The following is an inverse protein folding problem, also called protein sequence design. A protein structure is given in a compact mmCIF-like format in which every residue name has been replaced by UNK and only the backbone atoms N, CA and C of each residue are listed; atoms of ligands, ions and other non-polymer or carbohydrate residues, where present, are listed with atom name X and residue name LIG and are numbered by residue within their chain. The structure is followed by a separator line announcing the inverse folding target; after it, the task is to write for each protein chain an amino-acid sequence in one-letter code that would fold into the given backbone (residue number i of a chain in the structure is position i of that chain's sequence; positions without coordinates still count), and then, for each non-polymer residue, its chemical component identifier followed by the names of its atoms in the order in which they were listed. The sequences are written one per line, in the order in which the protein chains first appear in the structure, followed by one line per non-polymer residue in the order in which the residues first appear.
data_IF_721002616950
#
_entry.id   IF_721002616950
#
_cell.length_a   1.000
_cell.length_b   1.000
_cell.length_c   1.000
_cell.angle_alpha   90.00
_cell.angle_beta   90.00
_cell.angle_gamma   90.00
#
_symmetry.space_group_name_H-M   'P 1'
#
loop_
_entity.id
_entity.type
_entity.pdbx_description
1 polymer ?
#
# COMPACT_ATOMS: atom_id res chain seq x y z
N UNK A 1 -17.00 4.14 25.49
CA UNK A 1 -17.53 3.40 23.87
C UNK A 1 -19.01 4.35 23.49
N UNK A 2 -18.92 5.17 22.54
CA UNK A 2 -20.08 6.28 22.57
C UNK A 2 -21.22 5.19 21.45
N UNK A 3 -22.19 4.83 21.90
CA UNK A 3 -23.11 4.60 20.73
C UNK A 3 -23.03 5.30 19.28
N UNK A 4 -23.23 4.34 18.62
CA UNK A 4 -23.12 4.92 17.00
C UNK A 4 -24.51 4.67 15.80
N UNK A 5 -25.13 5.74 15.65
CA UNK A 5 -26.27 5.90 14.32
C UNK A 5 -25.72 6.05 13.18
N UNK A 6 -26.42 5.12 12.33
CA UNK A 6 -25.49 4.92 10.82
C UNK A 6 -25.87 5.93 10.07
N UNK A 7 -27.00 6.94 9.99
CA UNK A 7 -26.79 7.89 9.31
C UNK A 7 -25.90 9.32 9.83
N UNK A 8 -25.23 9.38 10.29
CA UNK A 8 -23.99 10.36 10.66
C UNK A 8 -22.56 9.28 10.31
N UNK A 9 -22.41 9.16 8.85
CA UNK A 9 -21.23 8.47 8.87
C UNK A 9 -20.47 9.47 8.06
N UNK A 10 -19.73 10.11 9.31
CA UNK A 10 -18.72 11.06 8.26
C UNK A 10 -17.65 10.43 8.09
N UNK A 11 -16.40 10.45 6.78
CA UNK A 11 -15.75 9.41 6.35
C UNK A 11 -14.42 8.74 7.58
N UNK A 12 -14.46 10.11 8.38
CA UNK A 12 -13.46 10.57 9.49
C UNK A 12 -13.55 9.30 10.70
N UNK A 13 -14.83 9.22 10.76
CA UNK A 13 -15.20 8.23 11.77
C UNK A 13 -14.62 6.32 11.87
N UNK A 14 -15.24 6.21 10.25
CA UNK A 14 -14.79 5.01 10.17
C UNK A 14 -12.59 4.48 9.93
N UNK A 15 -12.06 5.46 9.46
CA UNK A 15 -10.73 5.80 9.34
C UNK A 15 -9.57 5.57 10.62
N UNK A 16 -10.19 6.66 11.77
CA UNK A 16 -9.39 6.21 12.90
C UNK A 16 -10.13 6.42 14.25
N UNK A 17 -11.90 6.49 14.15
CA UNK A 17 -12.63 6.56 15.37
C UNK A 17 -12.38 5.16 15.74
N UNK A 18 -13.15 5.21 17.47
CA UNK A 18 -13.48 4.53 18.09
C UNK A 18 -14.71 4.24 17.76
N UNK A 19 -15.35 3.37 17.09
CA UNK A 19 -16.98 2.84 16.89
C UNK A 19 -17.81 1.63 17.57
N UNK A 20 -18.76 1.91 18.10
CA UNK A 20 -19.78 0.68 17.96
C UNK A 20 -20.95 0.72 17.50
N UNK A 21 -21.23 -0.16 16.60
CA UNK A 21 -22.24 0.03 15.84
C UNK A 21 -23.98 0.02 16.70
N UNK A 22 -24.65 0.14 16.33
CA UNK A 22 -26.38 0.25 16.40
C UNK A 22 -26.88 -0.79 15.52
N UNK A 23 -27.25 -2.16 15.86
CA UNK A 23 -27.77 -3.05 15.48
C UNK A 23 -28.76 -2.50 14.62
N UNK A 24 -29.92 -2.40 15.24
CA UNK A 24 -31.28 -1.52 14.95
C UNK A 24 -30.86 -0.81 13.47
N UNK A 25 -29.75 0.52 13.58
CA UNK A 25 -30.17 1.35 12.62
C UNK A 25 -28.86 0.63 11.55
N UNK A 26 -28.34 -0.70 11.66
CA UNK A 26 -27.71 -1.50 10.56
C UNK A 26 -28.58 -2.67 9.89
N UNK A 27 -29.79 -2.65 10.65
CA UNK A 27 -31.16 -3.41 10.28
C UNK A 27 -32.07 -2.55 9.21
N UNK A 28 -31.90 -1.12 9.82
CA UNK A 28 -32.75 0.12 8.85
C UNK A 28 -32.21 0.26 7.79
N UNK A 29 -31.27 0.41 7.72
CA UNK A 29 -29.94 0.38 6.92
C UNK A 29 -30.18 -1.24 5.94
N UNK A 30 -30.73 -2.27 6.25
CA UNK A 30 -30.93 -2.96 4.91
C UNK A 30 -29.36 -3.98 5.20
N UNK A 31 -28.29 -3.79 6.50
CA UNK A 31 -26.92 -4.16 5.85
C UNK A 31 -26.66 -5.53 6.96
N UNK A 32 -26.57 -6.37 5.79
CA UNK A 32 -26.36 -7.89 6.84
C UNK A 32 -25.48 -8.00 7.56
N UNK A 33 -25.56 -8.44 8.59
CA UNK A 33 -24.67 -8.92 10.25
C UNK A 33 -24.46 -10.14 10.61
N UNK A 34 -23.21 -10.61 10.30
CA UNK A 34 -22.64 -12.33 10.88
C UNK A 34 -22.81 -12.45 12.23
N UNK A 35 -23.37 -12.89 13.10
CA UNK A 35 -23.00 -12.43 14.52
C UNK A 35 -22.69 -14.03 14.63
N UNK A 36 -21.79 -14.56 15.41
CA UNK A 36 -21.45 -15.61 16.01
C UNK A 36 -20.65 -15.72 17.56
N UNK A 37 -20.29 -17.30 17.93
CA UNK A 37 -19.06 -17.00 19.27
C UNK A 37 -17.90 -17.93 18.72
N UNK A 38 -16.66 -17.67 19.03
CA UNK A 38 -15.75 -17.94 18.79
C UNK A 38 -14.70 -18.74 20.25
N UNK A 39 -14.92 -20.30 19.89
CA UNK A 39 -14.96 -21.07 21.23
C UNK A 39 -13.16 -21.20 21.66
N UNK A 40 -12.65 -21.01 22.63
CA UNK A 40 -11.36 -21.71 22.77
C UNK A 40 -10.67 -22.94 21.32
N UNK A 41 -10.05 -22.60 20.35
CA UNK A 41 -9.12 -23.25 19.32
C UNK A 41 -10.38 -22.87 17.79
N UNK A 42 -10.91 -22.21 18.53
CA UNK A 42 -11.94 -21.96 17.05
C UNK A 42 -10.82 -20.87 16.32
N UNK A 43 -10.72 -20.90 15.15
CA UNK A 43 -10.07 -20.12 13.84
C UNK A 43 -10.72 -19.39 13.17
N UNK A 44 -11.10 -18.09 13.43
CA UNK A 44 -11.69 -16.99 12.52
C UNK A 44 -11.04 -16.27 11.34
N UNK A 45 -11.58 -16.80 9.79
CA UNK A 45 -10.72 -16.19 8.73
C UNK A 45 -11.67 -15.09 8.44
N UNK A 46 -10.78 -13.59 8.31
CA UNK A 46 -11.95 -12.39 8.10
C UNK A 46 -11.02 -12.18 7.06
N UNK A 47 -12.23 -12.00 5.96
CA UNK A 47 -12.14 -12.25 4.33
C UNK A 47 -11.95 -10.50 4.16
N UNK A 48 -11.07 -10.17 2.94
CA UNK A 48 -10.87 -9.21 2.42
C UNK A 48 -11.87 -8.25 2.67
N UNK A 49 -11.62 -6.53 3.42
CA UNK A 49 -12.44 -5.77 3.23
C UNK A 49 -13.48 -5.72 4.22
N UNK A 50 -13.99 -6.87 4.81
CA UNK A 50 -14.73 -7.62 6.12
C UNK A 50 -14.70 -7.03 7.18
N UNK A 51 -15.89 -5.75 7.21
CA UNK A 51 -16.27 -4.61 8.62
C UNK A 51 -16.24 -5.52 9.96
N UNK A 52 -15.67 -5.28 10.73
CA UNK A 52 -16.07 -6.36 11.86
C UNK A 52 -15.54 -5.86 13.35
N UNK A 53 -16.20 -6.19 13.88
CA UNK A 53 -15.98 -5.52 16.18
C UNK A 53 -16.02 -6.78 16.53
N UNK A 54 -15.71 -6.84 17.75
CA UNK A 54 -15.23 -8.16 18.69
C UNK A 54 -15.49 -7.89 19.83
N UNK A 55 -15.52 -8.57 20.60
CA UNK A 55 -15.93 -8.35 22.43
C UNK A 55 -15.76 -9.72 22.90
N UNK A 56 -15.16 -9.53 23.66
CA UNK A 56 -14.48 -10.55 24.78
C UNK A 56 -16.21 -11.14 25.88
N UNK A 57 -16.71 -11.93 25.75
CA UNK A 57 -17.60 -12.50 26.53
C UNK A 57 -17.15 -12.80 27.90
N UNK A 58 -15.86 -13.65 28.27
CA UNK A 58 -15.29 -13.81 29.45
C UNK A 58 -13.93 -13.55 29.20
N UNK A 59 -13.38 -14.13 30.14
CA UNK A 59 -11.70 -14.08 30.12
C UNK A 59 -10.85 -14.82 29.23
N UNK A 60 -10.39 -14.07 28.18
CA UNK A 60 -9.58 -14.91 27.13
C UNK A 60 -8.52 -14.02 26.72
N UNK A 61 -7.39 -14.68 25.89
CA UNK A 61 -6.55 -14.82 25.16
C UNK A 61 -6.80 -14.43 23.60
N UNK A 62 -6.50 -13.78 23.07
CA UNK A 62 -6.01 -14.24 21.09
C UNK A 62 -4.90 -13.83 20.84
N UNK A 63 -4.58 -14.73 19.34
CA UNK A 63 -3.30 -14.03 18.45
C UNK A 63 -4.08 -13.70 17.51
N UNK A 64 -3.43 -12.97 16.86
CA UNK A 64 -4.49 -12.58 14.99
C UNK A 64 -3.12 -12.04 14.36
N UNK A 65 -3.04 -12.11 13.42
CA UNK A 65 -2.11 -11.61 11.84
C UNK A 65 -3.03 -11.21 10.85
N UNK A 66 -2.29 -10.94 10.01
CA UNK A 66 -2.63 -10.49 8.79
C UNK A 66 -2.00 -11.48 7.57
N UNK A 67 -2.72 -11.29 6.86
CA UNK A 67 -2.21 -12.50 5.37
C UNK A 67 -3.04 -11.90 4.33
N UNK A 68 -2.01 -11.85 2.68
CA UNK A 68 -2.49 -11.52 1.65
C UNK A 68 -2.59 -12.72 0.71
N UNK A 69 -3.90 -13.45 0.77
CA UNK A 69 -3.84 -14.20 -0.20
C UNK A 69 -3.52 -13.92 -2.06
N UNK A 70 -2.74 -14.14 -2.69
CA UNK A 70 -2.19 -13.73 -4.38
C UNK A 70 -3.38 -13.94 -5.33
N UNK A 71 -4.44 -13.38 -5.09
CA UNK A 71 -5.88 -13.32 -5.75
C UNK A 71 -5.86 -12.25 -6.23
N UNK A 72 -6.62 -12.07 -7.08
CA UNK A 72 -6.97 -10.53 -7.87
C UNK A 72 -8.19 -9.93 -6.78
N UNK A 73 -9.15 -10.17 -6.14
CA UNK A 73 -9.66 -9.69 -5.15
C UNK A 73 -9.02 -8.97 -4.09
N UNK A 74 -8.33 -10.09 -3.52
CA UNK A 74 -7.30 -9.15 -2.41
C UNK A 74 -6.49 -8.09 -2.49
N UNK A 75 -5.93 -8.39 -4.02
CA UNK A 75 -5.37 -6.98 -4.30
C UNK A 75 -5.53 -5.85 -5.49
N UNK A 76 -6.62 -6.13 -5.57
CA UNK A 76 -7.43 -5.05 -6.22
C UNK A 76 -8.00 -4.11 -4.78
N UNK A 77 -9.06 -4.80 -3.82
CA UNK A 77 -9.17 -4.50 -2.73
C UNK A 77 -7.72 -3.80 -1.90
N UNK A 78 -6.61 -4.37 -1.93
CA UNK A 78 -5.65 -3.53 -1.03
C UNK A 78 -4.79 -1.92 -2.06
N UNK A 79 -5.52 -2.19 -3.22
CA UNK A 79 -4.84 -0.79 -3.93
C UNK A 79 -6.19 -0.36 -4.11
N UNK A 80 -7.14 -0.38 -4.04
CA UNK A 80 -8.24 0.43 -3.68
C UNK A 80 -8.27 1.44 -2.24
N UNK A 81 -7.92 0.55 -1.44
CA UNK A 81 -7.76 1.10 -0.09
C UNK A 81 -6.32 1.96 0.08
N UNK A 82 -5.53 1.53 -0.62
CA UNK A 82 -4.15 2.42 -0.95
C UNK A 82 -4.35 4.02 -1.57
N UNK A 83 -4.73 3.96 -2.60
CA UNK A 83 -5.53 5.18 -3.39
C UNK A 83 -6.47 5.96 -2.14
N UNK A 84 -7.48 5.54 -2.00
CA UNK A 84 -8.49 5.73 -1.31
C UNK A 84 -7.18 6.29 0.84
N UNK A 85 -7.01 6.08 0.61
CA UNK A 85 -5.75 6.29 2.20
C UNK A 85 -5.20 7.07 1.55
N UNK A 86 -4.49 7.67 0.54
CA UNK A 86 -3.81 8.38 -0.18
C UNK A 86 -4.72 9.92 -0.46
N UNK A 87 -6.14 9.96 -0.97
CA UNK A 87 -6.76 10.52 -1.37
C UNK A 87 -7.34 10.80 0.31
N UNK A 88 -6.91 10.37 1.33
CA UNK A 88 -7.45 11.02 2.98
C UNK A 88 -6.76 11.46 3.54
N UNK A 89 -5.41 11.38 3.00
CA UNK A 89 -4.33 11.83 4.27
C UNK A 89 -4.03 10.65 5.32
N UNK A 90 -4.28 9.67 4.92
CA UNK A 90 -3.98 8.39 6.03
C UNK A 90 -2.97 7.33 5.13
N UNK A 91 -2.23 7.19 6.12
CA UNK A 91 -0.78 6.46 5.76
C UNK A 91 -1.21 5.41 5.76
N UNK A 92 -1.19 4.40 4.10
CA UNK A 92 -0.83 3.01 4.08
C UNK A 92 -0.24 1.97 4.99
N UNK A 93 0.10 1.42 5.71
CA UNK A 93 0.38 0.65 6.43
C UNK A 93 1.28 -0.57 5.67
N UNK A 94 0.47 -0.94 4.25
CA UNK A 94 1.29 -1.51 3.79
C UNK A 94 1.71 -0.98 2.81
N UNK A 95 3.17 -0.82 2.14
CA UNK A 95 3.80 -0.02 0.94
C UNK A 95 3.22 -1.07 -0.27
N UNK A 96 2.00 -0.74 -0.89
CA UNK A 96 1.38 -1.63 -2.04
C UNK A 96 2.50 -1.53 -3.48
N UNK A 97 3.30 -0.03 -3.74
CA UNK A 97 4.12 -0.06 -4.81
C UNK A 97 5.37 -0.93 -4.65
N UNK A 98 6.10 -0.33 -3.32
CA UNK A 98 7.25 -1.22 -2.86
C UNK A 98 7.09 -2.88 -3.26
N UNK A 99 5.61 -3.43 -2.63
CA UNK A 99 5.05 -4.71 -2.56
C UNK A 99 4.87 -5.52 -3.75
N UNK A 100 4.04 -4.92 -4.62
CA UNK A 100 4.48 -4.94 -5.95
C UNK A 100 5.33 -5.01 -7.06
N UNK A 101 6.59 -4.40 -6.41
CA UNK A 101 7.65 -4.65 -7.27
C UNK A 101 8.39 -5.64 -6.50
N UNK A 102 8.26 -6.35 -5.12
CA UNK A 102 8.76 -7.40 -4.72
C UNK A 102 8.01 -8.87 -5.29
N UNK A 103 6.76 -9.03 -5.36
CA UNK A 103 6.07 -9.70 -6.06
C UNK A 103 6.29 -10.16 -7.67
N UNK A 104 6.34 -9.23 -8.21
CA UNK A 104 6.99 -9.33 -9.36
C UNK A 104 8.48 -9.89 -9.63
N UNK A 105 9.44 -9.43 -8.98
CA UNK A 105 10.87 -10.32 -8.91
C UNK A 105 10.55 -11.67 -8.38
N UNK A 106 9.58 -11.99 -7.39
CA UNK A 106 9.73 -12.95 -6.58
C UNK A 106 8.77 -14.37 -7.12
N UNK A 107 7.51 -13.57 -7.60
CA UNK A 107 6.38 -14.76 -7.68
C UNK A 107 6.35 -14.62 -9.16
N UNK A 108 5.71 -15.97 -9.56
CA UNK A 108 4.82 -16.12 -10.56
C UNK A 108 3.34 -16.45 -10.59
N UNK A 109 2.65 -15.56 -11.40
CA UNK A 109 1.09 -15.08 -11.36
C UNK A 109 0.88 -15.76 -12.87
N UNK A 110 0.01 -17.19 -12.39
CA UNK A 110 -1.10 -17.62 -13.68
C UNK A 110 -2.24 -16.79 -13.25
N UNK A 111 -3.12 -16.39 -12.70
CA UNK A 111 -4.09 -15.46 -12.80
C UNK A 111 -4.13 -14.66 -13.83
N UNK A 112 -4.79 -14.29 -14.60
CA UNK A 112 -4.77 -13.49 -15.79
C UNK A 112 -4.98 -12.56 -14.92
N UNK A 113 -6.17 -11.55 -14.74
CA UNK A 113 -6.52 -10.29 -14.11
C UNK A 113 -5.78 -9.95 -12.33
N UNK A 114 -5.09 -10.46 -12.15
CA UNK A 114 -4.26 -10.48 -10.74
C UNK A 114 -2.93 -9.97 -11.69
N UNK A 115 -2.32 -10.85 -12.81
CA UNK A 115 -1.30 -10.41 -13.63
C UNK A 115 -1.49 -9.19 -14.12
N UNK A 116 -2.53 -9.10 -15.05
CA UNK A 116 -3.10 -7.49 -15.33
C UNK A 116 -2.85 -6.80 -14.82
N UNK A 117 -3.67 -6.46 -13.34
CA UNK A 117 -3.79 -5.67 -12.67
C UNK A 117 -1.89 -5.55 -11.86
N UNK A 118 -1.00 -6.30 -11.53
CA UNK A 118 0.17 -5.96 -11.05
C UNK A 118 0.72 -4.97 -12.23
N UNK A 119 0.71 -5.90 -13.33
CA UNK A 119 1.32 -5.00 -14.79
C UNK A 119 0.90 -3.62 -14.44
N UNK A 120 -0.59 -3.47 -14.47
CA UNK A 120 -1.00 -1.65 -14.84
C UNK A 120 -0.34 -1.48 -13.69
N UNK A 121 -0.51 -1.62 -12.16
CA UNK A 121 0.40 -1.03 -10.92
C UNK A 121 2.19 -0.80 -11.31
N UNK A 122 2.44 -1.62 -12.23
CA UNK A 122 4.03 -1.32 -12.29
C UNK A 122 4.26 -0.79 -13.31
N UNK A 123 3.34 -0.68 -14.44
CA UNK A 123 3.63 0.43 -15.48
C UNK A 123 3.42 1.66 -14.94
N UNK A 124 2.05 1.95 -14.12
CA UNK A 124 2.37 2.96 -13.75
C UNK A 124 3.38 3.67 -12.62
N UNK A 125 3.63 2.84 -11.71
CA UNK A 125 5.34 3.18 -10.95
C UNK A 125 6.45 3.34 -12.05
N UNK A 126 6.64 2.60 -12.68
CA UNK A 126 7.49 3.54 -13.80
C UNK A 126 7.18 4.01 -14.59
N UNK A 127 6.40 4.44 -14.87
CA UNK A 127 6.26 5.73 -15.80
C UNK A 127 6.58 6.92 -14.76
N UNK A 128 5.86 6.69 -13.84
CA UNK A 128 6.10 7.73 -12.20
C UNK A 128 7.39 8.12 -12.07
N UNK A 129 8.16 7.08 -11.77
CA UNK A 129 9.77 7.16 -11.90
C UNK A 129 11.10 7.74 -12.84
N UNK A 130 10.53 7.37 -14.27
CA UNK A 130 10.79 7.94 -15.86
C UNK A 130 10.58 9.19 -15.52
N UNK A 131 9.26 10.31 -15.44
CA UNK A 131 8.96 11.20 -15.51
C UNK A 131 9.36 12.01 -14.39
N UNK A 132 9.46 11.84 -13.46
CA UNK A 132 10.23 12.24 -12.08
C UNK A 132 11.88 12.28 -12.60
N UNK A 133 12.47 11.65 -12.80
CA UNK A 133 13.86 11.83 -13.19
C UNK A 133 14.29 12.38 -14.21
N UNK A 134 13.44 12.83 -15.46
CA UNK A 134 12.94 13.52 -16.80
C UNK A 134 12.91 14.85 -16.08
N UNK A 135 12.02 14.95 -15.65
CA UNK A 135 11.84 16.63 -15.01
C UNK A 135 12.88 17.08 -13.90
N UNK A 136 13.70 16.09 -12.82
CA UNK A 136 14.65 16.67 -12.13
C UNK A 136 15.55 17.12 -12.97
N UNK A 137 15.94 16.12 -14.23
CA UNK A 137 17.50 16.40 -15.32
C UNK A 137 16.59 18.10 -15.94
N UNK A 138 15.33 18.02 -16.48
CA UNK A 138 15.06 19.67 -17.26
C UNK A 138 15.23 20.75 -16.21
N UNK A 139 14.59 20.39 -15.00
CA UNK A 139 14.25 21.52 -14.43
C UNK A 139 15.83 22.14 -13.65
N UNK A 140 16.38 21.00 -13.25
CA UNK A 140 17.45 21.45 -11.94
C UNK A 140 19.32 20.80 -12.60
N UNK A 141 19.09 20.42 -13.67
CA UNK A 141 20.27 19.98 -14.23
C UNK A 141 21.50 19.60 -13.09
N UNK A 142 22.56 19.99 -13.40
CA UNK A 142 23.89 19.82 -12.42
C UNK A 142 23.64 19.92 -10.89
N UNK A 143 22.49 20.63 -10.58
CA UNK A 143 22.53 21.52 -9.49
C UNK A 143 21.83 20.93 -8.53
N UNK A 144 21.40 19.88 -8.84
CA UNK A 144 21.00 18.80 -8.02
C UNK A 144 21.93 17.48 -7.44
N UNK A 145 22.35 17.37 -6.61
CA UNK A 145 22.75 16.29 -5.99
C UNK A 145 22.01 15.00 -5.83
N UNK A 146 21.46 14.05 -6.97
CA UNK A 146 21.84 12.69 -7.40
C UNK A 146 22.19 11.70 -7.39
N UNK A 147 21.93 11.02 -5.92
CA UNK A 147 22.92 9.63 -5.70
C UNK A 147 22.76 8.61 -5.58
N UNK A 148 22.70 7.27 -6.03
CA UNK A 148 22.76 6.17 -6.10
C UNK A 148 22.44 5.68 -4.53
N UNK A 149 21.24 5.20 -3.86
CA UNK A 149 21.58 4.52 -2.70
C UNK A 149 20.63 3.16 -2.75
N UNK A 150 21.08 1.88 -2.79
CA UNK A 150 20.91 0.40 -2.83
C UNK A 150 20.90 0.23 -1.12
N UNK A 151 19.24 -0.36 -1.49
CA UNK A 151 18.48 -0.95 -0.47
C UNK A 151 19.46 -1.85 0.71
N UNK A 152 19.50 -2.21 1.76
CA UNK A 152 19.78 -2.98 2.81
C UNK A 152 18.44 -3.98 2.81
N UNK A 153 18.75 -5.03 2.96
CA UNK A 153 17.80 -6.72 3.50
C UNK A 153 16.54 -6.10 3.87
N UNK A 154 16.83 -5.22 5.28
CA UNK A 154 15.67 -5.55 6.12
C UNK A 154 15.29 -4.02 6.16
N UNK A 155 15.83 -3.07 5.04
CA UNK A 155 15.33 -1.66 5.40
C UNK A 155 13.92 -1.69 4.72
N UNK A 156 13.05 -1.12 5.50
CA UNK A 156 11.37 -0.80 5.66
C UNK A 156 11.41 0.13 4.12
N UNK A 157 9.81 -0.05 3.91
CA UNK A 157 9.36 0.94 2.96
C UNK A 157 9.55 2.81 3.60
N UNK A 158 9.96 3.41 2.35
CA UNK A 158 10.04 4.47 3.00
C UNK A 158 8.37 5.29 2.66
N UNK A 159 8.21 6.73 3.52
CA UNK A 159 7.06 7.27 3.48
C UNK A 159 7.65 8.76 3.82
N UNK A 160 6.51 9.75 2.92
CA UNK A 160 6.92 11.26 3.38
C UNK A 160 6.50 11.25 4.66
N UNK A 161 7.59 12.03 5.29
CA UNK A 161 6.73 12.77 6.58
C UNK A 161 5.85 13.96 7.02
N UNK A 162 5.72 14.32 6.02
CA UNK A 162 4.50 15.37 5.38
C UNK A 162 3.48 14.68 5.49
N UNK A 163 2.88 14.22 4.49
CA UNK A 163 1.78 13.56 4.25
C UNK A 163 1.33 12.21 4.04
N UNK A 164 2.11 11.38 4.72
CA UNK A 164 1.99 10.02 4.85
C UNK A 164 2.31 8.99 3.64
N UNK A 165 2.57 9.58 2.59
CA UNK A 165 2.45 8.97 1.39
C UNK A 165 3.70 7.76 1.01
N UNK A 166 3.69 6.42 0.73
CA UNK A 166 4.66 6.28 0.31
C UNK A 166 5.69 6.72 -0.74
N UNK A 167 6.82 6.85 -0.33
CA UNK A 167 8.05 7.17 -1.36
C UNK A 167 8.49 5.79 -2.33
N UNK A 168 8.22 5.84 -3.08
CA UNK A 168 9.11 4.72 -3.94
C UNK A 168 10.00 4.91 -5.31
N UNK A 169 11.26 4.46 -4.64
CA UNK A 169 12.56 4.42 -5.48
C UNK A 169 13.01 5.32 -5.53
N UNK A 170 12.45 7.27 -5.67
CA UNK A 170 13.09 8.35 -5.74
C UNK A 170 12.60 9.38 -4.40
N UNK A 171 14.00 9.47 -3.56
CA UNK A 171 13.38 9.58 -2.19
C UNK A 171 13.64 10.88 -2.17
N UNK A 172 13.14 11.78 -1.57
CA UNK A 172 14.11 13.66 -1.43
C UNK A 172 14.26 13.67 0.01
N UNK A 173 15.64 14.02 0.15
CA UNK A 173 16.01 13.66 1.65
C UNK A 173 16.55 14.87 1.93
N UNK A 174 16.08 15.35 3.04
CA UNK A 174 15.90 16.78 4.01
C UNK A 174 16.37 17.03 5.03
N UNK A 175 16.79 17.52 5.89
CA UNK A 175 17.31 17.66 7.44
C UNK A 175 16.58 18.23 7.77
N UNK A 176 15.09 17.48 9.08
CA UNK A 176 14.69 18.17 9.80
C UNK A 176 15.02 17.95 11.04
N UNK A 177 14.87 18.96 12.25
CA UNK A 177 15.53 18.60 13.70
C UNK A 177 16.78 17.92 13.84
N UNK A 178 17.92 17.99 12.92
CA UNK A 178 19.44 17.36 12.86
C UNK A 178 18.92 15.93 12.81
N UNK A 179 17.91 15.47 11.74
CA UNK A 179 17.60 14.40 11.07
C UNK A 179 17.44 14.31 9.85
N UNK A 180 18.08 13.44 9.01
CA UNK A 180 17.20 12.96 7.71
C UNK A 180 15.72 12.31 7.40
N UNK A 181 14.98 13.17 6.69
CA UNK A 181 13.85 12.83 6.87
C UNK A 181 13.56 12.69 5.24
N UNK A 182 12.70 11.37 4.49
CA UNK A 182 11.98 11.59 3.56
C UNK A 182 10.93 12.22 3.49
N UNK A 183 10.77 12.82 2.05
CA UNK A 183 9.64 13.25 1.79
C UNK A 183 9.33 12.98 0.15
N UNK A 184 7.90 12.87 -0.26
CA UNK A 184 7.52 12.91 -1.65
C UNK A 184 7.89 14.15 -2.69
N UNK A 185 8.03 14.16 -3.64
CA UNK A 185 8.32 14.84 -4.80
C UNK A 185 7.05 16.27 -4.92
N UNK A 186 5.88 16.08 -4.46
CA UNK A 186 4.91 17.05 -4.22
C UNK A 186 5.38 18.06 -2.66
N UNK A 187 5.78 17.39 -1.43
CA UNK A 187 6.12 17.87 -0.50
C UNK A 187 7.03 18.63 -0.41
N UNK A 188 8.08 17.82 -1.12
CA UNK A 188 9.37 19.08 -1.32
C UNK A 188 9.24 19.92 -2.04
N UNK A 189 8.89 19.71 -3.34
CA UNK A 189 8.51 21.46 -3.98
C UNK A 189 7.85 22.21 -3.20
N UNK A 190 6.55 21.87 -2.62
CA UNK A 190 5.80 22.80 -1.46
C UNK A 190 6.54 23.57 -0.56
N UNK A 191 8.19 23.07 -0.35
CA UNK A 191 8.49 23.54 1.03
C UNK A 191 9.88 24.40 0.05
N UNK A 192 10.39 23.42 -0.92
CA UNK A 192 12.06 24.15 -1.28
C UNK A 192 11.37 23.70 -3.10
N UNK A 193 10.90 25.03 -3.59
CA UNK A 193 10.62 25.19 -5.40
C UNK A 193 11.96 24.97 -5.74
N UNK A 194 13.42 25.35 -5.22
CA UNK A 194 14.38 25.38 -6.12
C UNK A 194 15.38 23.82 -5.80
N UNK A 195 15.05 22.97 -4.40
CA UNK A 195 15.25 21.71 -4.19
C UNK A 195 16.72 21.74 -3.85
N UNK A 196 17.54 23.58 -3.11
CA UNK A 196 18.31 23.80 -2.98
C UNK A 196 19.20 22.84 -1.44
N UNK A 197 18.22 22.49 -0.51
CA UNK A 197 18.52 22.14 0.31
C UNK A 197 17.94 20.30 0.49
N UNK A 198 18.19 19.55 -0.84
CA UNK A 198 17.55 18.17 -0.89
C UNK A 198 18.79 17.63 -1.46
N UNK A 199 18.67 16.16 -0.86
CA UNK A 199 19.74 15.54 -1.52
C UNK A 199 18.26 14.53 -1.87
N UNK A 200 18.61 14.10 -3.11
CA UNK A 200 17.85 13.06 -3.84
C UNK A 200 18.66 11.68 -3.97
N UNK A 201 18.00 10.47 -3.74
CA UNK A 201 18.65 9.59 -3.59
C UNK A 201 17.41 8.77 -4.50
N UNK A 202 18.42 7.37 -5.56
CA UNK A 202 17.64 6.61 -6.09
C UNK A 202 17.88 4.97 -5.47
N UNK A 203 17.15 4.19 -5.40
CA UNK A 203 17.03 2.93 -4.90
C UNK A 203 17.14 1.77 -6.09
N UNK A 204 16.34 1.86 -6.89
CA UNK A 204 16.85 0.94 -7.81
C UNK A 204 17.29 1.58 -9.45
N UNK A 205 18.06 1.37 -9.85
CA UNK A 205 18.31 1.66 -11.08
C UNK A 205 16.95 1.40 -12.30
N UNK A 206 17.06 2.59 -13.13
CA UNK A 206 16.23 2.35 -13.74
C UNK A 206 15.95 0.83 -14.80
N UNK A 207 17.18 0.83 -15.29
CA UNK A 207 17.65 -0.52 -15.87
C UNK A 207 16.90 -1.92 -14.68
N UNK A 208 17.44 -2.15 -13.84
CA UNK A 208 16.86 -2.42 -13.08
C UNK A 208 14.98 -3.03 -13.20
N UNK A 209 14.46 -1.96 -13.04
CA UNK A 209 13.34 -1.68 -12.65
C UNK A 209 12.63 -2.48 -14.44
N UNK A 210 13.11 -2.01 -15.30
CA UNK A 210 12.65 -2.06 -16.41
C UNK A 210 12.89 -3.60 -17.60
N UNK A 211 14.32 -4.24 -16.43
CA UNK A 211 14.38 -5.64 -16.72
C UNK A 211 13.50 -6.50 -15.82
N UNK A 212 13.06 -6.34 -14.70
CA UNK A 212 11.82 -6.97 -13.77
C UNK A 212 10.71 -6.81 -14.45
N UNK A 213 10.04 -5.12 -15.09
CA UNK A 213 8.69 -5.37 -15.58
C UNK A 213 9.00 -5.81 -16.51
N UNK A 214 9.68 -6.11 -17.85
CA UNK A 214 9.88 -6.92 -19.08
C UNK A 214 9.68 -8.28 -18.73
N UNK A 215 10.73 -8.85 -17.48
CA UNK A 215 10.64 -10.10 -17.35
C UNK A 215 9.22 -10.78 -16.53
N UNK A 216 8.55 -9.51 -15.62
CA UNK A 216 7.12 -10.10 -15.20
C UNK A 216 5.87 -10.51 -16.16
N UNK A 217 5.69 -11.73 -16.51
CA UNK A 217 5.15 -12.41 -17.61
C UNK A 217 4.21 -13.33 -17.06
N UNK A 218 2.61 -13.48 -18.12
CA UNK A 218 2.44 -14.53 -17.27
C UNK A 218 2.33 -15.85 -17.53
N UNK A 219 2.48 -16.57 -16.17
CA UNK A 219 2.95 -17.89 -16.13
C UNK A 219 2.12 -18.83 -16.55
N UNK A 220 1.95 -19.45 -17.69
CA UNK A 220 1.46 -20.46 -18.72
C UNK A 220 1.68 -21.75 -17.37
N UNK A 221 0.58 -22.25 -16.61
CA UNK A 221 0.67 -23.37 -16.06
C UNK A 221 0.99 -24.42 -17.07
N UNK A 222 1.89 -25.54 -16.89
CA UNK A 222 1.99 -26.35 -17.57
C UNK A 222 0.63 -27.32 -17.67
N UNK A 223 0.09 -27.52 -18.64
CA UNK A 223 -1.01 -28.17 -19.58
C UNK A 223 -0.60 -29.81 -18.49
N UNK A 224 -1.41 -29.93 -17.69
CA UNK A 224 -1.53 -31.33 -17.07
C UNK A 224 -2.03 -32.56 -18.07
N UNK A 225 -1.57 -32.52 -19.08
CA UNK A 225 -1.29 -33.98 -19.88
C UNK A 225 -2.32 -35.12 -18.67
N UNK A 226 -4.01 -34.80 -18.95
CA UNK A 226 -4.20 -35.90 -18.39
C UNK A 226 -3.97 -37.26 -19.21
N UNK A 227 -3.63 -38.11 -18.67
CA UNK A 227 -3.20 -39.39 -18.58
C UNK A 227 -4.69 -39.77 -19.81
N UNK A 228 -4.68 -40.69 -20.87
CA UNK A 228 -5.64 -41.30 -21.27
C UNK A 228 -5.96 -42.73 -21.09
#
# INVERSE_FOLDING_TARGET
MTPFQVRELNLEAIKVGSWWPILDDLHEAQVPVYRFIQKPGDLVFINTGCVHWVQAIGWCNNIAWNVGPLTYNQYYAAIERYEWNKLNSCKSIVPIVHLTWNIARNMRVSDRQLFELIKFILTQSLKYVQLTLLYLEEQFHDKLDIRKQLRTSDEPAHYCITCDCEVFNILFVTELDRKHVVRCLNCTLQNDKHLENVVVLYQFPLDDLTTVYDQFQLSLLPILNSPT
#
